data_IF_083977942920
#
_entry.id   IF_083977942920
#
_cell.length_a   1.000
_cell.length_b   1.000
_cell.length_c   1.000
_cell.angle_alpha   90.00
_cell.angle_beta   90.00
_cell.angle_gamma   90.00
#
_symmetry.space_group_name_H-M   'P 1'
#
loop_
_entity.id
_entity.type
_entity.pdbx_description
1 polymer ?
#
# COMPACT_ATOMS: atom_id res chain seq x y z
N UNK A 1 -25.38 -17.16 15.50
CA UNK A 1 -24.57 -16.14 15.24
C UNK A 1 -23.44 -16.61 14.92
N UNK A 2 -22.77 -15.95 13.56
CA UNK A 2 -23.04 -14.89 13.07
C UNK A 2 -22.64 -14.79 11.53
N UNK A 3 -23.37 -15.24 10.67
CA UNK A 3 -22.91 -15.44 9.08
C UNK A 3 -22.48 -13.77 8.97
N UNK A 4 -23.43 -12.66 9.61
CA UNK A 4 -23.08 -11.49 9.28
C UNK A 4 -21.91 -10.97 9.68
N UNK A 5 -21.26 -11.79 10.56
CA UNK A 5 -19.93 -11.71 11.58
C UNK A 5 -19.20 -11.73 10.87
N UNK A 6 -19.49 -12.80 9.68
CA UNK A 6 -18.11 -13.22 9.24
C UNK A 6 -18.13 -12.76 8.27
N UNK A 7 -19.01 -11.70 7.36
CA UNK A 7 -19.48 -11.14 6.14
C UNK A 7 -19.16 -9.84 6.52
N UNK A 8 -18.92 -9.71 7.69
CA UNK A 8 -18.60 -7.64 8.20
C UNK A 8 -16.76 -8.13 8.21
N UNK A 9 -16.49 -9.10 8.97
CA UNK A 9 -14.89 -9.44 8.91
C UNK A 9 -14.40 -9.52 7.82
N UNK A 10 -14.72 -9.98 6.90
CA UNK A 10 -14.46 -9.70 5.21
C UNK A 10 -14.29 -8.78 4.44
N UNK A 11 -15.86 -8.56 4.73
CA UNK A 11 -16.01 -6.93 3.91
C UNK A 11 -15.18 -5.81 4.18
N UNK A 12 -15.25 -5.85 5.44
CA UNK A 12 -14.73 -4.07 5.81
C UNK A 12 -13.08 -3.86 5.71
N UNK A 13 -12.22 -5.45 5.83
CA UNK A 13 -11.28 -5.07 5.38
C UNK A 13 -11.14 -5.37 4.38
N UNK A 14 -11.60 -5.67 3.34
CA UNK A 14 -11.81 -5.67 1.87
C UNK A 14 -12.03 -4.36 1.37
N UNK A 15 -12.78 -3.78 1.51
CA UNK A 15 -14.06 -2.14 1.45
C UNK A 15 -12.52 -0.97 2.36
N UNK A 16 -11.79 -1.51 2.99
CA UNK A 16 -11.01 -0.34 3.39
C UNK A 16 -9.48 -0.57 2.94
N UNK A 17 -9.06 -1.49 2.26
CA UNK A 17 -7.78 -1.20 1.34
C UNK A 17 -8.03 -1.46 -0.13
N UNK A 18 -9.59 -1.56 -0.74
CA UNK A 18 -9.53 -0.51 -1.82
C UNK A 18 -10.00 0.89 -1.45
N UNK A 19 -10.38 1.13 -0.38
CA UNK A 19 -10.10 2.59 -0.57
C UNK A 19 -9.15 2.95 -0.09
N UNK A 20 -8.12 2.56 0.50
CA UNK A 20 -6.39 3.15 0.99
C UNK A 20 -5.99 3.17 -0.54
N UNK A 21 -6.49 2.01 -1.72
CA UNK A 21 -5.27 1.78 -2.97
C UNK A 21 -6.12 3.03 -3.60
N UNK A 22 -7.39 3.56 -3.43
CA UNK A 22 -7.94 4.66 -4.37
C UNK A 22 -7.58 6.29 -3.89
N UNK A 23 -7.10 6.13 -2.05
CA UNK A 23 -6.47 7.20 -1.38
C UNK A 23 -5.00 7.32 -1.99
N UNK A 24 -3.96 5.95 -2.07
CA UNK A 24 -2.51 6.25 -2.35
C UNK A 24 -2.65 6.60 -4.07
N UNK A 25 -3.42 6.10 -5.26
CA UNK A 25 -3.43 6.86 -6.48
C UNK A 25 -3.88 8.28 -6.37
N UNK A 26 -4.49 8.45 -5.84
CA UNK A 26 -5.21 10.09 -5.53
C UNK A 26 -3.87 11.11 -5.34
N UNK A 27 -3.82 10.86 -4.06
CA UNK A 27 -2.30 11.06 -3.42
C UNK A 27 -0.83 11.51 -4.53
N UNK A 28 -0.69 10.31 -5.26
CA UNK A 28 0.06 10.40 -6.29
C UNK A 28 0.33 11.55 -7.27
N UNK A 29 -1.23 11.24 -7.54
CA UNK A 29 -1.84 12.53 -8.57
C UNK A 29 -1.69 13.79 -8.00
N UNK A 30 -2.27 14.58 -6.60
CA UNK A 30 -2.16 15.63 -6.00
C UNK A 30 -0.36 15.89 -5.38
N UNK A 31 0.39 15.09 -5.81
CA UNK A 31 1.52 15.02 -5.68
C UNK A 31 2.00 15.79 -7.21
N UNK A 32 1.72 14.89 -7.88
CA UNK A 32 2.00 15.23 -9.46
C UNK A 32 1.60 16.66 -9.44
N UNK A 33 0.43 16.71 -9.68
CA UNK A 33 -0.55 18.37 -9.04
C UNK A 33 0.25 19.54 -8.56
N UNK A 34 1.14 19.46 -7.51
CA UNK A 34 1.13 20.17 -6.54
C UNK A 34 2.82 20.52 -6.94
N UNK A 35 3.56 19.92 -7.19
CA UNK A 35 5.11 19.55 -8.13
C UNK A 35 5.11 20.52 -9.22
N UNK A 36 4.18 20.09 -10.18
CA UNK A 36 3.65 20.70 -11.39
C UNK A 36 3.91 22.42 -11.50
N UNK A 37 3.31 22.46 -10.17
CA UNK A 37 3.05 24.14 -9.55
C UNK A 37 4.45 24.94 -8.99
N UNK A 38 5.35 24.05 -8.93
CA UNK A 38 6.88 24.50 -8.28
C UNK A 38 6.99 24.08 -6.85
N UNK A 39 5.78 23.23 -5.78
CA UNK A 39 6.43 22.90 -4.82
C UNK A 39 7.59 21.92 -4.89
N UNK A 40 8.61 22.36 -3.88
CA UNK A 40 9.50 20.90 -4.32
C UNK A 40 9.10 19.76 -3.43
N UNK A 41 9.38 18.52 -3.40
CA UNK A 41 9.33 16.91 -3.39
C UNK A 41 9.87 17.84 -1.71
N UNK A 42 11.07 18.19 -1.63
CA UNK A 42 11.21 17.87 0.10
C UNK A 42 10.25 18.13 1.16
N UNK A 43 9.91 19.71 0.48
CA UNK A 43 8.87 20.47 1.11
C UNK A 43 7.74 19.52 1.18
N UNK A 44 7.01 19.09 0.34
CA UNK A 44 6.06 18.64 0.35
C UNK A 44 5.76 17.13 1.22
N UNK A 45 6.74 16.56 0.95
CA UNK A 45 7.07 15.15 1.83
C UNK A 45 7.36 15.79 3.43
N UNK A 46 8.19 16.82 3.75
CA UNK A 46 7.81 16.60 5.14
C UNK A 46 7.16 17.65 5.56
N UNK A 47 5.89 18.43 4.88
CA UNK A 47 4.45 18.79 5.59
C UNK A 47 3.65 17.78 5.54
N UNK A 48 3.65 16.48 4.32
CA UNK A 48 2.37 15.92 4.57
C UNK A 48 2.98 14.67 5.91
N UNK A 49 4.02 14.31 5.94
CA UNK A 49 4.46 13.64 7.46
C UNK A 49 3.97 14.54 8.48
N UNK A 50 4.16 15.72 8.39
CA UNK A 50 3.45 17.15 9.65
C UNK A 50 1.96 16.54 9.72
N UNK A 51 1.44 16.67 8.65
CA UNK A 51 0.08 16.68 8.83
C UNK A 51 -0.27 15.30 9.12
N UNK A 52 0.20 14.39 8.80
CA UNK A 52 -0.09 12.81 8.83
C UNK A 52 -0.08 12.39 10.23
N UNK A 53 1.10 12.92 10.77
CA UNK A 53 2.02 12.99 12.38
C UNK A 53 0.24 13.81 13.14
N UNK A 54 -0.05 15.21 13.04
CA UNK A 54 -0.83 15.72 13.46
C UNK A 54 -2.38 15.03 13.85
N UNK A 55 -2.60 14.47 12.54
CA UNK A 55 -3.86 13.54 12.09
C UNK A 55 -3.96 12.40 13.38
N UNK A 56 -2.80 11.49 13.29
CA UNK A 56 -3.29 10.49 14.20
C UNK A 56 -2.47 10.56 15.52
N UNK A 57 -1.77 11.48 15.72
CA UNK A 57 -1.71 11.54 17.32
C UNK A 57 -2.82 12.09 18.59
N UNK A 58 -3.87 12.49 17.59
CA UNK A 58 -5.32 12.32 18.39
C UNK A 58 -5.93 11.00 18.70
N UNK A 59 -6.22 10.44 17.54
CA UNK A 59 -6.81 9.43 17.61
C UNK A 59 -5.82 8.29 18.14
N UNK A 60 -4.21 8.23 18.15
CA UNK A 60 -3.65 7.14 19.38
C UNK A 60 -3.87 7.54 20.69
N UNK A 61 -4.00 8.78 21.12
CA UNK A 61 -4.43 9.15 22.50
C UNK A 61 -5.81 8.66 22.63
N UNK A 62 -7.10 8.84 22.02
CA UNK A 62 -8.23 8.61 22.29
C UNK A 62 -8.86 6.71 21.94
N UNK A 63 -7.91 6.41 21.19
CA UNK A 63 -8.21 5.06 20.93
C UNK A 63 -6.86 3.74 21.08
N UNK A 64 -6.38 4.38 22.65
CA UNK A 64 -5.42 3.94 22.94
C UNK A 64 -5.34 2.53 23.42
N UNK A 65 -5.40 1.56 23.08
CA UNK A 65 -5.70 -0.16 23.81
C UNK A 65 -4.20 -0.02 24.45
N UNK A 66 -4.39 -0.38 25.60
CA UNK A 66 -3.59 -0.86 27.12
C UNK A 66 -2.84 -1.82 26.59
N UNK A 67 -1.81 -1.54 25.98
CA UNK A 67 -0.99 -2.44 25.27
C UNK A 67 0.54 -2.45 26.57
N UNK A 68 0.20 -3.57 27.31
CA UNK A 68 1.78 -3.44 28.00
C UNK A 68 3.13 -2.68 26.70
N UNK A 69 4.04 -2.47 27.08
CA UNK A 69 4.84 -1.82 26.30
C UNK A 69 6.25 -3.04 26.58
N UNK A 70 6.78 -3.60 25.41
CA UNK A 70 7.49 -4.83 25.38
C UNK A 70 8.71 -4.19 26.19
N UNK A 71 8.79 -5.52 27.04
CA UNK A 71 10.25 -5.56 27.79
C UNK A 71 11.33 -5.04 27.63
N UNK A 72 11.83 -4.96 26.38
CA UNK A 72 13.11 -4.31 26.15
C UNK A 72 12.40 -3.08 25.09
N UNK A 73 11.90 -2.02 25.37
CA UNK A 73 11.46 -0.68 25.18
C UNK A 73 12.90 0.00 24.08
N UNK A 74 13.99 -0.07 24.04
CA UNK A 74 15.14 0.59 23.77
C UNK A 74 14.94 0.25 22.33
N UNK A 75 15.40 -1.38 22.10
CA UNK A 75 15.15 -2.27 20.54
C UNK A 75 14.19 -2.15 19.95
N UNK A 76 12.74 -2.02 20.65
CA UNK A 76 11.64 -1.61 20.11
C UNK A 76 11.81 -0.25 19.31
N UNK A 77 12.03 0.54 19.97
CA UNK A 77 12.22 2.14 19.71
C UNK A 77 12.99 2.33 18.13
N UNK A 78 14.55 1.35 18.75
CA UNK A 78 14.85 1.24 17.65
C UNK A 78 14.65 1.42 15.80
N UNK A 79 13.83 -0.29 16.42
CA UNK A 79 13.06 -0.72 14.98
C UNK A 79 11.99 0.16 14.56
N UNK A 80 11.18 0.85 15.41
CA UNK A 80 10.58 2.28 14.65
C UNK A 80 11.13 2.96 14.21
N UNK A 81 12.61 3.67 14.63
CA UNK A 81 13.49 4.46 13.75
C UNK A 81 14.21 4.23 12.83
N UNK A 82 14.26 2.94 12.51
CA UNK A 82 14.79 2.06 11.04
C UNK A 82 13.54 1.75 10.23
N UNK A 83 11.79 1.60 10.73
CA UNK A 83 10.96 1.36 9.93
C UNK A 83 11.00 2.93 9.09
N UNK A 84 11.10 3.96 10.20
CA UNK A 84 10.56 5.42 9.73
C UNK A 84 11.48 5.73 8.95
N UNK A 85 13.09 5.29 8.96
CA UNK A 85 14.06 5.82 7.87
C UNK A 85 13.59 5.32 6.67
N UNK A 86 13.23 3.93 6.78
CA UNK A 86 13.11 2.95 5.52
C UNK A 86 11.86 3.41 4.69
N UNK A 87 10.72 3.81 5.44
CA UNK A 87 9.74 4.58 5.26
C UNK A 87 9.47 6.15 4.05
N UNK A 88 10.64 6.83 5.11
CA UNK A 88 11.41 7.74 4.47
C UNK A 88 12.18 7.99 3.05
N UNK A 89 12.93 6.78 3.05
CA UNK A 89 13.80 5.99 2.10
C UNK A 89 12.48 5.88 0.82
N UNK A 90 11.39 4.91 1.14
CA UNK A 90 11.04 4.93 0.34
C UNK A 90 9.88 6.18 -0.59
N UNK A 91 9.38 7.25 0.67
CA UNK A 91 8.49 8.32 -0.02
C UNK A 91 10.04 9.10 -0.44
N UNK A 92 11.00 9.51 -0.64
CA UNK A 92 11.96 10.59 -1.33
C UNK A 92 12.25 9.36 -2.67
N UNK A 93 12.58 7.76 -2.76
CA UNK A 93 12.36 7.37 -4.38
C UNK A 93 10.80 7.38 -5.02
N UNK A 94 9.97 7.68 -4.63
CA UNK A 94 8.92 7.48 -5.40
C UNK A 94 8.32 8.63 -5.48
N UNK A 95 8.88 10.22 -4.75
CA UNK A 95 8.52 11.02 -4.80
C UNK A 95 9.81 11.88 -5.99
N UNK A 96 10.80 11.21 -5.77
CA UNK A 96 11.92 11.60 -7.12
C UNK A 96 11.26 10.62 -8.08
N UNK A 97 10.48 9.40 -8.77
CA UNK A 97 10.06 8.75 -9.37
C UNK A 97 9.00 9.43 -10.22
N UNK A 98 8.07 9.87 -9.34
CA UNK A 98 6.95 10.78 -9.96
C UNK A 98 7.05 11.98 -10.88
N UNK A 99 8.03 12.71 -9.72
CA UNK A 99 8.95 13.82 -10.83
C UNK A 99 9.91 13.57 -12.39
N UNK A 100 10.02 12.41 -12.06
CA UNK A 100 11.30 12.06 -13.70
C UNK A 100 9.94 11.29 -14.82
N UNK A 101 8.43 10.73 -13.90
CA UNK A 101 7.71 10.18 -14.52
C UNK A 101 6.41 10.53 -14.03
N UNK A 102 5.11 9.34 -14.13
CA UNK A 102 3.82 9.71 -14.07
C UNK A 102 3.26 8.43 -12.99
N UNK A 103 2.00 9.26 -12.21
CA UNK A 103 1.41 8.46 -11.44
C UNK A 103 1.10 7.05 -12.11
N UNK A 104 0.70 6.92 -13.70
CA UNK A 104 0.21 5.83 -14.35
C UNK A 104 1.15 4.81 -14.14
N UNK A 105 2.26 5.64 -14.41
CA UNK A 105 3.40 4.48 -14.29
C UNK A 105 4.15 3.64 -13.13
N UNK A 106 4.12 5.01 -12.10
CA UNK A 106 3.87 4.30 -10.88
C UNK A 106 3.00 3.33 -10.63
N UNK A 107 1.81 3.31 -10.54
CA UNK A 107 1.12 2.34 -10.35
C UNK A 107 0.96 0.99 -11.32
N UNK A 108 1.36 1.09 -12.47
CA UNK A 108 2.01 0.02 -13.54
C UNK A 108 3.34 -0.43 -12.48
N UNK A 109 4.01 -0.46 -11.89
CA UNK A 109 5.82 -0.66 -11.55
C UNK A 109 5.23 -1.21 -9.69
N UNK A 110 3.82 -1.20 -9.09
CA UNK A 110 3.65 -1.52 -7.91
C UNK A 110 3.49 -2.71 -8.11
N UNK A 111 3.36 -3.36 -9.28
CA UNK A 111 2.53 -4.45 -9.53
C UNK A 111 3.78 -5.51 -8.66
N UNK A 112 4.97 -5.27 -8.84
CA UNK A 112 5.79 -5.92 -8.19
C UNK A 112 5.76 -6.39 -6.69
N UNK A 113 5.01 -5.04 -5.66
CA UNK A 113 4.80 -4.90 -4.30
C UNK A 113 4.78 -6.78 -4.18
N UNK A 114 3.51 -7.60 -4.63
CA UNK A 114 3.31 -8.95 -4.12
C UNK A 114 4.15 -9.58 -4.43
N UNK A 115 4.79 -9.51 -5.76
CA UNK A 115 5.77 -10.79 -5.49
C UNK A 115 6.98 -10.50 -4.63
N UNK A 116 7.24 -9.08 -4.60
CA UNK A 116 8.93 -8.92 -3.35
C UNK A 116 8.52 -8.95 -2.05
N UNK A 117 6.95 -8.98 -1.94
CA UNK A 117 6.33 -8.90 -0.50
C UNK A 117 6.24 -10.54 0.11
N UNK A 118 5.64 -11.49 -0.94
CA UNK A 118 5.79 -12.69 -0.87
C UNK A 118 7.35 -13.80 -0.74
N UNK A 119 7.97 -13.00 -1.71
CA UNK A 119 9.90 -13.71 -1.51
C UNK A 119 10.51 -13.60 -0.56
N UNK A 120 9.88 -12.29 0.47
CA UNK A 120 10.51 -11.65 1.53
C UNK A 120 9.89 -12.20 2.62
N UNK A 121 8.77 -12.05 2.62
CA UNK A 121 7.82 -13.31 3.79
C UNK A 121 8.28 -15.02 4.00
N UNK A 122 8.53 -15.10 2.42
CA UNK A 122 8.88 -17.06 2.50
C UNK A 122 10.02 -17.00 3.00
N UNK A 123 11.22 -16.01 2.79
CA UNK A 123 12.49 -15.80 3.56
C UNK A 123 12.82 -15.23 5.26
N UNK A 124 11.93 -15.02 5.47
CA UNK A 124 11.44 -14.77 6.93
C UNK A 124 11.01 -15.74 7.74
N UNK A 125 10.17 -16.75 6.81
CA UNK A 125 9.47 -17.59 7.46
C UNK A 125 7.86 -17.16 7.79
N UNK A 126 7.63 -15.98 7.70
CA UNK A 126 6.00 -15.18 7.36
C UNK A 126 4.96 -16.19 6.61
N UNK A 127 5.59 -16.95 5.84
CA UNK A 127 5.01 -18.15 4.93
C UNK A 127 5.24 -18.96 4.81
N UNK A 128 4.85 -20.53 4.97
CA UNK A 128 5.03 -21.73 4.59
C UNK A 128 4.65 -22.31 3.12
N UNK A 129 5.94 -22.29 2.55
CA UNK A 129 5.15 -22.61 1.00
C UNK A 129 4.99 -24.18 0.99
N UNK A 130 3.50 -24.71 1.62
CA UNK A 130 3.13 -25.86 0.79
C UNK A 130 2.76 -26.05 -0.29
N UNK A 131 3.49 -26.48 -0.80
CA UNK A 131 3.24 -26.78 -2.65
C UNK A 131 1.89 -27.86 -2.69
N UNK A 132 1.70 -28.71 -1.87
CA UNK A 132 0.92 -29.70 -2.03
C UNK A 132 -0.49 -29.62 -1.62
N UNK A 133 -0.97 -28.02 -0.53
CA UNK A 133 -2.00 -27.04 -0.58
C UNK A 133 -2.13 -26.64 -1.44
N UNK A 134 -3.74 -27.06 -1.84
CA UNK A 134 -4.19 -26.20 -3.09
C UNK A 134 -4.48 -24.72 -2.60
N UNK A 135 -4.33 -23.96 -1.98
CA UNK A 135 -4.70 -23.07 -1.19
C UNK A 135 -3.07 -22.04 -1.52
N UNK A 136 -2.30 -22.51 -1.34
CA UNK A 136 -0.85 -21.98 -1.81
C UNK A 136 -0.63 -21.58 -3.53
N UNK A 137 -1.23 -22.94 -3.58
CA UNK A 137 -0.83 -22.80 -5.14
C UNK A 137 -1.88 -22.06 -6.28
N UNK A 138 -3.47 -21.73 -5.77
CA UNK A 138 -4.29 -21.00 -6.09
C UNK A 138 -3.61 -18.94 -5.64
N UNK A 139 -2.91 -19.22 -4.51
CA UNK A 139 -2.70 -17.61 -4.16
C UNK A 139 -1.34 -17.14 -5.77
N UNK A 140 -0.32 -18.33 -5.75
CA UNK A 140 0.88 -18.10 -6.79
C UNK A 140 -0.17 -17.70 -8.06
N UNK A 141 -0.40 -18.59 -8.16
CA UNK A 141 -1.50 -18.53 -9.74
C UNK A 141 -2.39 -17.19 -10.00
N UNK A 142 -2.96 -17.08 -8.91
CA UNK A 142 -3.86 -15.61 -8.80
C UNK A 142 -2.50 -14.40 -8.24
N UNK A 143 -1.75 -14.63 -8.25
CA UNK A 143 -0.83 -13.25 -8.32
C UNK A 143 -0.72 -12.87 -9.45
N UNK A 144 0.17 -14.47 -10.38
CA UNK A 144 0.76 -14.08 -11.68
C UNK A 144 -0.54 -13.68 -12.59
N UNK A 145 -1.50 -14.16 -12.42
CA UNK A 145 -3.19 -13.49 -13.24
C UNK A 145 -3.34 -11.99 -13.07
N UNK A 146 -3.17 -11.97 -11.11
CA UNK A 146 -3.02 -10.66 -11.67
C UNK A 146 -2.37 -9.43 -11.65
N UNK A 147 -0.99 -9.71 -11.85
CA UNK A 147 -0.17 -8.90 -12.07
C UNK A 147 -0.08 -8.80 -14.15
N UNK A 148 -0.45 -10.26 -14.92
CA UNK A 148 -0.46 -10.19 -15.83
C UNK A 148 -1.74 -8.92 -16.62
N UNK A 149 -2.70 -9.28 -15.70
CA UNK A 149 -4.00 -8.04 -15.73
C UNK A 149 -3.32 -6.73 -16.12
N UNK A 150 -2.77 -6.59 -14.86
CA UNK A 150 -1.88 -5.36 -14.96
C UNK A 150 -0.34 -4.75 -16.10
N UNK A 151 -0.12 -5.69 -16.84
CA UNK A 151 0.54 -5.78 -17.81
C UNK A 151 -0.46 -5.73 -18.77
N UNK A 152 -1.68 -5.79 -19.30
CA UNK A 152 -2.65 -5.39 -20.01
C UNK A 152 -3.17 -4.48 -19.98
N UNK A 153 -3.20 -3.77 -18.74
CA UNK A 153 -3.76 -2.56 -18.66
C UNK A 153 -2.63 -1.54 -19.40
N UNK A 154 -1.16 -1.98 -18.94
CA UNK A 154 -0.06 -1.06 -19.54
C UNK A 154 0.40 -1.06 -20.99
N UNK A 155 0.22 -2.62 -21.41
CA UNK A 155 1.07 -2.92 -22.92
C UNK A 155 -0.43 -3.05 -23.87
N UNK A 156 -1.64 -2.91 -23.85
CA UNK A 156 -2.86 -2.96 -24.80
C UNK A 156 -3.66 -1.91 -24.50
N UNK A 157 -3.30 -1.05 -25.06
CA UNK A 157 -4.48 0.15 -24.93
C UNK A 157 -5.99 -0.71 -25.85
N UNK A 158 -5.95 -0.70 -26.45
CA UNK A 158 -7.02 -1.29 -27.68
C UNK A 158 -7.86 -0.33 -28.41
N UNK A 159 -8.93 -0.53 -29.26
CA UNK A 159 -9.53 0.81 -29.11
C UNK A 159 -10.46 1.70 -28.31
N UNK A 160 -10.86 2.73 -28.62
CA UNK A 160 -11.22 3.16 -27.65
C UNK A 160 -13.01 2.80 -27.54
N UNK A 161 -13.64 2.70 -25.70
CA UNK A 161 -14.70 1.55 -25.26
C UNK A 161 -15.61 2.69 -25.18
N UNK A 162 -15.50 3.75 -24.53
CA UNK A 162 -16.17 4.77 -23.96
C UNK A 162 -15.46 6.56 -24.38
N UNK A 163 -15.71 6.88 -25.30
CA UNK A 163 -15.10 8.27 -25.18
C UNK A 163 -16.47 9.57 -24.56
N UNK A 164 -15.54 10.27 -24.15
CA UNK A 164 -15.68 11.50 -23.98
C UNK A 164 -16.29 12.68 -24.48
N UNK A 165 -17.71 12.66 -24.77
CA UNK A 165 -18.05 13.36 -25.54
C UNK A 165 -16.87 15.13 -25.25
N UNK A 166 -16.73 15.48 -23.85
CA UNK A 166 -16.51 16.68 -23.55
C UNK A 166 -14.55 17.02 -23.92
N UNK A 167 -14.26 15.23 -23.93
CA UNK A 167 -12.38 15.77 -24.47
C UNK A 167 -12.30 16.67 -25.51
N UNK A 168 -11.34 17.73 -25.62
CA UNK A 168 -10.78 17.91 -26.22
C UNK A 168 -9.95 17.25 -27.34
N UNK A 169 -11.26 16.91 -28.42
CA UNK A 169 -10.30 16.09 -29.88
C UNK A 169 -9.32 16.31 -29.84
N UNK A 170 -8.58 15.65 -30.05
CA UNK A 170 -7.27 15.38 -30.71
C UNK A 170 -7.39 15.71 -32.17
N UNK A 171 -7.16 16.50 -32.41
CA UNK A 171 -7.39 16.65 -34.32
C UNK A 171 -5.76 15.50 -34.50
N UNK A 172 -6.31 14.64 -35.47
CA UNK A 172 -4.69 13.89 -35.60
C UNK A 172 -3.72 14.78 -35.75
N UNK A 173 -2.94 15.21 -35.04
CA UNK A 173 -1.67 15.48 -34.73
C UNK A 173 -0.81 15.00 -33.89
N UNK A 174 -0.31 13.88 -34.61
CA UNK A 174 0.98 12.88 -33.53
C UNK A 174 1.28 13.91 -32.92
N UNK A 175 1.27 13.85 -31.75
CA UNK A 175 2.08 13.63 -30.22
C UNK A 175 3.11 13.06 -30.13
N UNK A 176 4.37 13.73 -31.27
CA UNK A 176 5.39 14.37 -31.05
C UNK A 176 5.34 15.31 -30.32
N UNK A 177 5.65 15.09 -28.86
CA UNK A 177 6.29 16.50 -28.26
C UNK A 177 6.01 17.55 -28.61
N UNK A 178 6.18 18.76 -28.81
CA UNK A 178 6.26 19.56 -29.01
C UNK A 178 8.03 19.71 -29.16
N UNK A 179 8.55 19.21 -30.11
CA UNK A 179 9.94 19.74 -30.18
C UNK A 179 10.07 21.34 -29.84
N UNK A 180 10.87 21.33 -28.71
CA UNK A 180 11.03 22.94 -28.39
C UNK A 180 11.89 23.11 -29.88
N UNK A 181 12.02 24.52 -30.17
CA UNK A 181 13.23 25.25 -30.95
C UNK A 181 14.58 24.34 -30.43
N UNK A 182 14.97 24.16 -30.94
CA UNK A 182 16.36 23.62 -30.63
C UNK A 182 16.88 24.61 -29.96
N UNK A 183 16.65 24.06 -28.35
CA UNK A 183 17.51 25.17 -27.71
C UNK A 183 17.67 23.78 -26.73
N UNK A 184 19.38 23.54 -26.36
CA UNK A 184 20.05 22.61 -26.01
C UNK A 184 19.46 22.16 -24.11
N UNK A 185 18.80 22.72 -23.21
CA UNK A 185 18.88 23.32 -22.37
C UNK A 185 17.86 22.86 -21.14
N UNK A 186 16.39 22.51 -22.22
CA UNK A 186 15.84 21.18 -21.16
C UNK A 186 16.07 19.94 -21.13
N UNK A 187 16.51 18.92 -20.14
CA UNK A 187 16.76 17.89 -20.23
C UNK A 187 15.34 16.85 -20.47
N UNK A 188 14.75 16.28 -20.81
CA UNK A 188 13.66 15.39 -21.24
C UNK A 188 13.27 14.54 -19.91
N UNK A 189 12.33 14.15 -19.61
CA UNK A 189 12.11 13.38 -17.89
C UNK A 189 12.61 11.92 -17.96
N UNK A 190 13.63 11.58 -17.66
CA UNK A 190 14.35 10.25 -17.74
C UNK A 190 13.08 9.34 -17.32
N UNK A 191 12.29 9.12 -18.19
CA UNK A 191 11.06 7.54 -17.97
C UNK A 191 11.45 6.11 -17.09
N UNK A 192 13.16 6.12 -17.42
CA UNK A 192 13.44 4.72 -17.15
C UNK A 192 14.31 5.42 -15.76
N UNK A 193 14.87 6.59 -15.34
CA UNK A 193 15.46 6.55 -13.85
C UNK A 193 14.44 6.63 -12.89
N UNK A 194 12.78 7.18 -13.86
CA UNK A 194 11.60 7.00 -12.76
C UNK A 194 11.13 5.65 -12.57
N UNK A 195 11.47 4.50 -13.58
CA UNK A 195 11.12 3.19 -13.59
C UNK A 195 11.86 2.46 -12.12
N UNK A 196 13.35 2.89 -12.27
CA UNK A 196 14.07 2.40 -11.21
C UNK A 196 13.86 2.73 -9.88
N UNK A 197 13.97 4.24 -9.98
CA UNK A 197 13.16 4.59 -8.60
C UNK A 197 12.18 3.94 -8.40
N UNK A 198 10.64 4.23 -8.88
CA UNK A 198 10.15 2.91 -8.05
C UNK A 198 10.06 1.72 -8.46
N UNK A 199 10.84 0.79 -8.97
CA UNK A 199 11.50 -0.85 -8.40
C UNK A 199 12.08 -0.56 -7.17
N UNK A 200 12.94 0.37 -6.82
CA UNK A 200 13.53 0.36 -5.34
C UNK A 200 12.39 0.60 -4.78
N UNK A 201 11.39 1.67 -4.81
CA UNK A 201 10.72 2.09 -3.90
C UNK A 201 9.82 1.09 -3.04
N UNK A 202 9.38 0.34 -4.52
CA UNK A 202 8.20 -1.22 -4.20
C UNK A 202 9.04 -2.37 -3.42
N UNK A 203 10.59 -2.48 -3.67
CA UNK A 203 11.65 -3.36 -2.75
C UNK A 203 11.13 -2.83 -1.65
N UNK A 204 11.75 -1.86 -1.16
CA UNK A 204 12.22 -1.06 0.13
C UNK A 204 10.30 -1.37 0.99
N UNK A 205 9.30 -0.63 -0.03
CA UNK A 205 8.06 -0.93 0.48
C UNK A 205 7.28 -2.48 0.85
N UNK A 206 7.81 -3.29 -0.02
CA UNK A 206 7.78 -4.54 0.26
C UNK A 206 8.60 -5.12 2.05
N UNK A 207 9.91 -4.13 2.23
CA UNK A 207 10.16 -4.85 2.89
C UNK A 207 9.71 -4.07 4.47
N UNK A 208 9.29 -2.85 3.81
CA UNK A 208 7.98 -2.22 5.36
C UNK A 208 7.05 -2.67 5.47
N UNK A 209 6.47 -3.55 4.78
CA UNK A 209 5.31 -4.26 5.35
C UNK A 209 5.98 -5.76 5.97
N UNK A 210 7.29 -6.58 5.65
CA UNK A 210 7.38 -7.43 6.47
C UNK A 210 8.08 -6.75 8.31
N UNK A 211 9.05 -5.67 7.94
CA UNK A 211 9.17 -5.25 9.48
C UNK A 211 7.65 -4.45 10.64
N UNK A 212 7.00 -4.25 9.79
CA UNK A 212 5.68 -3.40 10.79
C UNK A 212 4.83 -4.56 10.65
N UNK A 213 4.57 -5.73 9.68
CA UNK A 213 4.07 -6.81 10.64
C UNK A 213 4.78 -7.46 11.49
N UNK A 214 6.13 -7.31 11.93
CA UNK A 214 6.93 -7.82 12.89
C UNK A 214 6.91 -6.79 14.25
N UNK A 215 6.77 -5.68 14.28
CA UNK A 215 6.68 -4.40 15.24
C UNK A 215 5.12 -4.80 15.58
N UNK A 216 4.15 -4.86 14.98
CA UNK A 216 2.83 -4.98 15.43
C UNK A 216 2.23 -6.13 15.63
N UNK A 217 3.31 -7.44 15.72
CA UNK A 217 3.03 -8.46 16.80
C UNK A 217 3.37 -8.71 17.91
N UNK A 218 4.32 -7.38 18.13
CA UNK A 218 5.04 -6.80 19.61
C UNK A 218 3.91 -6.16 20.79
N UNK A 219 3.51 -4.89 19.76
CA UNK A 219 2.67 -4.18 19.87
C UNK A 219 1.88 -3.60 19.42
N UNK A 220 0.38 -4.38 19.67
CA UNK A 220 -0.88 -4.40 18.80
C UNK A 220 -1.63 -3.15 19.08
N UNK A 221 -1.14 -2.16 18.98
CA UNK A 221 -1.70 -0.89 18.73
C UNK A 221 -1.32 -0.15 17.19
N UNK A 222 -1.79 -0.33 16.63
CA UNK A 222 -1.76 0.18 15.44
C UNK A 222 -1.43 2.00 15.12
N UNK A 223 -2.71 2.18 16.13
CA UNK A 223 -2.72 4.18 15.67
C UNK A 223 -1.66 4.55 16.17
N UNK A 224 -1.35 3.65 18.02
CA UNK A 224 0.37 4.69 18.36
C UNK A 224 1.06 4.42 17.50
N UNK A 225 1.32 3.36 17.03
CA UNK A 225 3.01 2.78 16.17
C UNK A 225 2.73 3.46 14.77
N UNK A 226 1.82 3.77 13.92
CA UNK A 226 1.51 4.63 13.36
C UNK A 226 2.16 6.05 13.11
N UNK A 227 1.22 6.47 14.26
CA UNK A 227 1.43 7.95 14.77
C UNK A 227 3.22 8.08 15.41
N UNK A 228 4.14 7.52 16.31
CA UNK A 228 4.82 7.78 16.48
C UNK A 228 5.81 7.24 15.07
N UNK A 229 5.52 6.31 14.19
CA UNK A 229 6.90 6.42 12.83
C UNK A 229 5.83 7.83 12.14
N UNK A 230 4.76 8.34 11.78
CA UNK A 230 5.16 9.52 11.35
C UNK A 230 5.97 10.79 11.82
N UNK A 231 6.07 10.58 13.55
CA UNK A 231 6.53 11.90 14.23
C UNK A 231 7.97 11.47 14.30
N UNK A 232 8.36 10.23 14.52
CA UNK A 232 9.71 10.16 14.06
C UNK A 232 10.36 10.49 11.98
N UNK A 233 9.57 10.52 11.14
CA UNK A 233 9.57 10.43 9.80
C UNK A 233 9.47 12.01 9.53
N UNK A 234 8.66 12.48 9.97
CA UNK A 234 8.86 13.99 10.40
C UNK A 234 10.13 14.47 10.80
N UNK A 235 10.38 14.30 11.68
CA UNK A 235 11.90 14.69 12.66
C UNK A 235 13.04 14.01 11.57
N UNK A 236 12.87 12.96 11.23
CA UNK A 236 14.24 12.99 10.14
C UNK A 236 14.06 13.26 8.69
N UNK A 237 12.89 14.07 8.32
CA UNK A 237 12.73 14.78 6.76
C UNK A 237 13.03 16.02 7.31
N UNK A 238 12.54 16.41 8.52
CA UNK A 238 13.22 17.90 8.79
C UNK A 238 14.89 18.33 8.30
N UNK A 239 15.71 17.88 8.55
CA UNK A 239 17.07 18.16 8.63
C UNK A 239 17.36 18.27 6.89
N UNK A 240 16.99 16.98 6.52
CA UNK A 240 16.91 16.72 5.09
C UNK A 240 16.64 18.08 3.84
N UNK A 241 14.59 18.37 4.11
CA UNK A 241 14.31 19.22 3.86
C UNK A 241 15.10 20.72 3.81
N UNK A 242 15.72 20.73 5.09
CA UNK A 242 15.94 22.27 5.07
C UNK A 242 17.51 22.37 4.74
N UNK A 243 18.37 21.37 4.31
CA UNK A 243 19.44 20.84 3.78
C UNK A 243 19.68 21.13 2.15
N UNK A 244 18.13 20.71 1.73
CA UNK A 244 17.64 20.13 0.37
C UNK A 244 17.29 22.08 -0.33
N UNK A 245 16.54 22.34 0.87
CA UNK A 245 15.74 23.87 0.21
C UNK A 245 15.97 24.74 1.44
N UNK A 246 17.25 25.51 0.60
CA UNK A 246 17.92 26.87 1.57
C UNK A 246 17.26 28.30 0.73
N UNK A 247 16.66 27.54 -0.18
CA UNK A 247 15.73 28.71 -0.78
C UNK A 247 14.27 29.18 0.26
N UNK A 248 14.10 30.31 1.18
CA UNK A 248 12.92 30.34 1.79
C UNK A 248 11.54 30.62 0.76
N UNK A 249 11.87 30.65 -0.47
CA UNK A 249 10.71 30.92 -1.09
C UNK A 249 10.10 29.26 -1.98
N UNK A 250 10.88 28.53 -1.83
CA UNK A 250 10.56 26.94 -1.67
C UNK A 250 8.96 26.43 -0.69
N UNK A 251 9.37 27.17 0.19
CA UNK A 251 8.46 26.81 1.64
C UNK A 251 7.58 27.42 1.83
N UNK A 252 7.38 28.85 1.04
CA UNK A 252 6.19 29.50 0.42
C UNK A 252 4.82 28.67 0.24
N UNK A 253 3.35 28.53 0.58
CA UNK A 253 2.29 27.86 0.09
C UNK A 253 1.44 29.45 -0.53
N UNK A 254 2.03 29.84 -1.42
CA UNK A 254 1.25 30.24 -1.91
C UNK A 254 0.08 30.66 -2.98
N UNK A 255 -0.52 29.29 -3.21
CA UNK A 255 -1.86 28.55 -3.76
C UNK A 255 -2.38 27.72 -3.49
N UNK A 256 -3.45 28.45 -2.88
CA UNK A 256 -4.41 27.32 -2.01
C UNK A 256 -4.46 26.18 -2.40
N UNK A 257 -4.52 25.38 -3.65
CA UNK A 257 -4.65 24.09 -4.55
C UNK A 257 -3.14 23.48 -3.86
N UNK A 258 -2.46 23.90 -3.44
CA UNK A 258 -1.24 23.58 -3.26
C UNK A 258 -1.19 22.65 -2.12
N UNK A 259 -1.54 24.07 -0.89
CA UNK A 259 -2.44 23.42 0.24
C UNK A 259 -2.91 22.13 0.19
N UNK A 260 -4.02 22.43 -0.52
CA UNK A 260 -5.06 21.10 -0.15
C UNK A 260 -4.49 19.97 -0.70
N UNK A 261 -3.68 19.86 -1.93
CA UNK A 261 -3.12 18.81 -2.41
C UNK A 261 -2.10 18.01 -0.80
N UNK A 262 -1.53 19.00 -0.46
CA UNK A 262 -0.41 18.78 0.93
C UNK A 262 -1.55 17.78 1.44
N UNK A 263 -2.65 19.01 2.47
CA UNK A 263 -3.89 18.22 3.47
C UNK A 263 -3.98 17.34 3.07
N UNK A 264 -4.53 16.72 1.73
CA UNK A 264 -5.06 15.81 1.06
C UNK A 264 -4.32 14.31 1.19
N UNK A 265 -3.30 14.46 0.95
CA UNK A 265 -1.70 13.64 1.07
C UNK A 265 -1.56 13.46 2.41
N UNK A 266 -1.09 13.94 3.24
CA UNK A 266 -0.89 14.03 4.51
C UNK A 266 -1.94 12.72 5.15
N UNK A 267 -3.67 13.91 5.04
CA UNK A 267 -4.62 12.72 5.60
C UNK A 267 -5.14 11.77 4.89
N UNK A 268 -5.23 11.77 4.04
CA UNK A 268 -6.06 10.57 3.41
C UNK A 268 -4.66 9.35 2.46
N UNK A 269 -3.80 10.18 2.30
CA UNK A 269 -3.24 9.70 1.55
C UNK A 269 -1.53 8.37 2.39
N UNK A 270 -1.49 8.97 3.61
CA UNK A 270 -0.54 8.80 4.49
C UNK A 270 -1.19 8.08 5.70
N UNK A 271 -1.72 8.94 6.10
CA UNK A 271 -2.45 8.70 7.74
C UNK A 271 -3.40 7.38 7.87
N UNK A 272 -4.36 7.80 7.00
CA UNK A 272 -5.40 6.88 6.85
C UNK A 272 -4.96 5.52 6.19
N UNK A 273 -4.10 5.76 4.73
CA UNK A 273 -3.90 4.32 4.45
C UNK A 273 -2.54 3.85 5.00
N UNK A 274 -1.68 4.57 5.92
CA UNK A 274 -1.06 3.39 6.73
C UNK A 274 -1.64 2.91 8.32
N UNK A 275 -2.49 3.40 8.49
CA UNK A 275 -3.77 3.06 9.51
C UNK A 275 -4.18 1.57 8.86
N UNK A 276 -4.97 1.55 7.48
CA UNK A 276 -5.69 0.69 7.54
C UNK A 276 -4.55 -0.54 6.61
N UNK A 277 -3.28 -0.41 6.02
CA UNK A 277 -2.21 -0.77 5.93
C UNK A 277 -1.77 -1.85 7.28
N UNK A 278 -1.47 -0.71 7.92
CA UNK A 278 -0.81 -1.50 9.50
C UNK A 278 -2.26 -2.48 10.60
N UNK A 279 -3.35 -2.05 9.95
CA UNK A 279 -4.20 -3.09 10.55
C UNK A 279 -4.66 -4.31 9.87
N UNK A 280 -4.53 -4.14 8.43
CA UNK A 280 -4.61 -5.48 7.50
C UNK A 280 -3.26 -6.08 7.94
N UNK A 281 -2.16 -5.71 7.50
CA UNK A 281 -0.71 -6.55 8.47
C UNK A 281 -1.15 -7.21 9.54
N UNK A 282 -1.78 -6.70 10.64
CA UNK A 282 -2.43 -7.36 12.26
C UNK A 282 -3.02 -8.46 11.43
N UNK A 283 -4.04 -7.96 10.79
CA UNK A 283 -5.05 -8.81 10.91
C UNK A 283 -5.08 -10.65 9.68
N UNK A 284 -4.12 -9.92 8.90
CA UNK A 284 -4.02 -11.13 7.24
C UNK A 284 -2.76 -11.14 6.93
N UNK A 285 -1.89 -10.33 7.64
CA UNK A 285 -0.33 -10.41 7.00
C UNK A 285 0.25 -9.69 5.73
N UNK A 286 1.37 -9.57 5.42
CA UNK A 286 1.79 -8.55 4.54
C UNK A 286 1.27 -9.25 3.24
N UNK A 287 1.41 -10.66 3.01
CA UNK A 287 1.03 -10.79 1.82
C UNK A 287 -0.73 -10.00 1.25
N UNK A 288 -1.42 -10.50 2.15
CA UNK A 288 -2.58 -9.59 1.84
C UNK A 288 -2.87 -8.49 1.66
N UNK A 289 -2.08 -7.83 2.32
CA UNK A 289 -1.95 -6.07 2.15
C UNK A 289 -1.52 -6.76 0.74
N UNK A 290 -0.22 -6.42 0.63
CA UNK A 290 0.04 -6.32 -0.77
C UNK A 290 -0.50 -6.60 -2.56
N UNK A 291 -1.48 -7.54 -1.86
CA UNK A 291 -2.54 -8.25 -3.22
C UNK A 291 -3.43 -7.94 -3.87
N UNK A 292 -3.50 -6.55 -2.88
CA UNK A 292 -4.22 -5.27 -3.35
C UNK A 292 -4.01 -3.94 -4.20
N UNK A 293 -2.41 -4.50 -4.44
CA UNK A 293 -1.73 -2.88 -5.10
C UNK A 293 -1.62 -3.34 -6.43
N UNK A 294 -2.18 -4.05 -7.14
CA UNK A 294 -2.44 -4.24 -8.72
C UNK A 294 -3.79 -3.65 -9.29
N UNK A 295 -4.74 -3.32 -7.87
CA UNK A 295 -6.02 -2.61 -8.09
C UNK A 295 -5.65 -1.32 -8.36
N UNK A 296 -4.88 -0.56 -8.14
CA UNK A 296 -3.90 0.99 -8.21
C UNK A 296 -4.11 1.40 -9.63
N UNK A 297 -3.85 0.26 -10.82
CA UNK A 297 -3.68 0.89 -11.99
C UNK A 297 -4.79 0.77 -12.78
N UNK A 298 -6.02 0.08 -12.17
CA UNK A 298 -7.25 0.11 -12.88
C UNK A 298 -8.12 1.41 -12.13
N UNK A 299 -7.62 1.64 -10.83
CA UNK A 299 -8.39 2.90 -10.20
C UNK A 299 -7.96 3.98 -11.20
N UNK A 300 -5.94 3.52 -11.26
CA UNK A 300 -5.89 4.92 -12.03
C UNK A 300 -6.46 5.36 -13.13
N UNK A 301 -6.82 4.40 -14.14
CA UNK A 301 -7.30 4.24 -15.15
C UNK A 301 -8.26 5.08 -15.41
N UNK A 302 -9.21 4.13 -14.37
CA UNK A 302 -11.03 4.75 -14.04
C UNK A 302 -11.17 6.17 -13.39
N UNK A 303 -10.25 6.59 -12.51
CA UNK A 303 -10.30 7.59 -12.00
C UNK A 303 -9.98 8.98 -13.20
N UNK A 304 -8.54 8.54 -13.88
CA UNK A 304 -8.29 9.62 -15.74
C UNK A 304 -9.58 9.65 -16.31
N UNK A 305 -10.09 8.31 -16.47
CA UNK A 305 -11.30 8.68 -16.72
C UNK A 305 -12.50 9.77 -16.30
N UNK A 306 -13.24 9.19 -15.29
CA UNK A 306 -13.92 9.97 -15.02
C UNK A 306 -13.46 11.37 -14.01
N UNK A 307 -12.71 11.88 -13.72
CA UNK A 307 -11.99 13.16 -13.15
C UNK A 307 -11.39 13.93 -14.01
N UNK A 308 -10.46 13.66 -15.13
CA UNK A 308 -9.86 14.33 -15.92
C UNK A 308 -10.57 14.02 -17.58
N UNK A 309 -11.56 13.15 -17.55
CA UNK A 309 -12.52 12.93 -18.85
C UNK A 309 -11.66 12.31 -19.71
N UNK A 310 -10.39 11.57 -19.61
CA UNK A 310 -9.98 10.87 -20.33
C UNK A 310 -10.69 9.49 -21.04
N UNK A 311 -10.28 9.11 -22.27
CA UNK A 311 -10.52 7.90 -23.23
C UNK A 311 -10.20 6.95 -22.76
N UNK A 312 -11.45 5.90 -22.04
CA UNK A 312 -11.42 4.64 -21.32
C UNK A 312 -10.90 3.81 -22.76
N UNK A 313 -9.70 2.88 -22.48
CA UNK A 313 -9.43 2.19 -23.75
C UNK A 313 -9.83 0.51 -23.60
N UNK A 314 -9.99 -0.55 -24.53
CA UNK A 314 -10.76 -1.78 -24.42
C UNK A 314 -9.59 -2.58 -23.30
N UNK A 315 -8.18 -2.35 -23.36
CA UNK A 315 -7.38 -2.83 -22.89
C UNK A 315 -6.96 -2.28 -21.65
N UNK A 316 -7.87 -1.29 -20.72
CA UNK A 316 -7.85 -1.03 -19.55
C UNK A 316 -9.33 -1.87 -18.77
N UNK A 317 -10.09 -2.54 -19.67
CA UNK A 317 -10.93 -2.97 -19.42
C UNK A 317 -11.05 -4.04 -18.93
N UNK A 318 -10.40 -4.92 -20.11
CA UNK A 318 -9.83 -6.39 -19.90
C UNK A 318 -8.93 -6.36 -19.02
N UNK A 319 -8.02 -5.58 -18.76
CA UNK A 319 -6.93 -5.95 -18.02
C UNK A 319 -7.25 -5.91 -16.68
N UNK A 320 -8.58 -4.92 -16.04
CA UNK A 320 -9.16 -4.44 -14.59
C UNK A 320 -10.20 -6.20 -14.74
N UNK A 321 -10.29 -6.69 -15.76
CA UNK A 321 -11.52 -7.86 -15.22
C UNK A 321 -10.15 -8.98 -14.80
N UNK A 322 -9.35 -8.93 -15.81
CA UNK A 322 -8.21 -9.90 -15.37
C UNK A 322 -7.62 -9.33 -14.00
N UNK A 323 -7.35 -8.69 -13.65
CA UNK A 323 -6.61 -8.21 -12.04
C UNK A 323 -8.26 -8.56 -11.41
N UNK A 324 -9.06 -8.46 -11.37
CA UNK A 324 -10.25 -9.07 -10.51
C UNK A 324 -10.17 -10.98 -10.49
N UNK A 325 -10.36 -11.13 -11.36
CA UNK A 325 -10.21 -12.79 -11.53
C UNK A 325 -8.96 -12.73 -10.62
N UNK A 326 -7.81 -12.96 -11.07
CA UNK A 326 -6.38 -12.57 -10.05
C UNK A 326 -6.15 -12.91 -8.48
N UNK A 327 -6.92 -11.48 -8.21
CA UNK A 327 -7.58 -10.94 -6.79
C UNK A 327 -8.16 -11.82 -6.14
N UNK A 328 -9.74 -12.29 -6.74
CA UNK A 328 -10.44 -13.54 -6.57
C UNK A 328 -9.71 -14.87 -5.88
N UNK A 329 -8.82 -15.02 -7.12
CA UNK A 329 -8.39 -15.98 -6.26
C UNK A 329 -7.48 -16.11 -5.37
N UNK A 330 -6.62 -15.02 -4.83
CA UNK A 330 -5.68 -14.82 -3.81
C UNK A 330 -6.72 -15.34 -2.42
N UNK A 331 -7.44 -14.01 -2.67
CA UNK A 331 -8.49 -13.88 -1.78
C UNK A 331 -9.02 -15.38 -1.37
N UNK A 332 -9.68 -15.93 -2.50
CA UNK A 332 -10.28 -17.78 -2.02
C UNK A 332 -9.12 -18.20 -1.68
N UNK A 333 -7.90 -18.48 -2.39
CA UNK A 333 -6.69 -19.15 -1.65
C UNK A 333 -6.60 -19.06 0.27
N UNK A 334 -6.77 -17.35 0.24
CA UNK A 334 -6.44 -16.81 1.98
C UNK A 334 -7.46 -17.82 2.71
N UNK A 335 -9.02 -17.41 2.16
CA UNK A 335 -9.98 -17.94 3.17
C UNK A 335 -10.05 -19.15 3.63
N UNK A 336 -9.86 -20.45 2.25
CA UNK A 336 -9.58 -21.82 2.36
C UNK A 336 -8.35 -21.94 3.59
N UNK A 337 -7.39 -20.95 3.95
CA UNK A 337 -6.24 -21.36 4.60
C UNK A 337 -6.79 -21.01 6.04
N UNK A 338 -7.85 -19.89 6.07
CA UNK A 338 -8.21 -19.55 7.38
C UNK A 338 -9.15 -20.61 7.72
N UNK A 339 -10.06 -20.97 7.37
CA UNK A 339 -11.07 -22.02 7.39
C UNK A 339 -10.47 -23.42 7.88
N UNK A 340 -9.22 -23.88 7.04
CA UNK A 340 -8.64 -24.79 7.57
C UNK A 340 -7.76 -25.40 9.02
N UNK A 341 -6.87 -23.91 9.36
CA UNK A 341 -6.65 -23.50 10.46
C UNK A 341 -7.82 -23.23 11.31
N UNK A 342 -8.96 -22.96 11.61
CA UNK A 342 -10.02 -23.05 12.34
C UNK A 342 -10.20 -24.41 12.38
N UNK A 343 -10.09 -24.99 11.56
CA UNK A 343 -10.53 -27.00 11.65
C UNK A 343 -9.25 -27.58 12.15
N UNK A 344 -7.92 -27.22 12.00
CA UNK A 344 -7.18 -27.42 12.45
C UNK A 344 -7.01 -27.74 14.49
N UNK A 345 -7.24 -26.08 14.62
CA UNK A 345 -7.82 -25.71 16.37
C UNK A 345 -8.85 -26.49 16.99
N UNK A 346 -9.63 -26.03 16.37
CA UNK A 346 -11.27 -27.13 16.55
C UNK A 346 -10.69 -29.25 16.74
N UNK A 347 -10.17 -29.54 15.77
CA UNK A 347 -9.30 -30.98 16.08
C UNK A 347 -8.46 -31.36 17.22
N UNK A 348 -7.71 -30.25 17.89
CA UNK A 348 -6.72 -30.34 18.21
C UNK A 348 -7.10 -30.00 20.21
N UNK A 349 -8.35 -28.91 20.00
CA UNK A 349 -9.19 -28.99 21.45
C UNK A 349 -10.05 -30.39 22.16
N UNK A 350 -10.45 -30.71 20.33
CA UNK A 350 -11.33 -31.81 20.86
C UNK A 350 -10.16 -33.36 20.95
N UNK A 351 -9.06 -33.52 20.73
CA UNK A 351 -8.02 -34.46 21.17
C UNK A 351 -7.46 -34.38 22.42
N UNK A 352 -7.49 -32.90 22.70
CA UNK A 352 -6.96 -32.83 24.08
C UNK A 352 -8.44 -33.38 25.55
N UNK A 353 -9.48 -33.17 24.81
CA UNK A 353 -10.32 -33.52 25.84
C UNK A 353 -10.48 -35.32 25.89
N UNK A 354 -10.12 -35.98 25.27
CA UNK A 354 -10.04 -37.27 25.26
C UNK A 354 -9.02 -38.09 26.43
N UNK A 355 -8.99 -37.35 27.68
CA UNK A 355 -7.55 -37.78 28.80
C UNK A 355 -8.86 -38.93 29.13
N UNK A 356 -8.93 -40.04 29.68
CA UNK A 356 -9.29 -41.02 30.36
C UNK A 356 -9.75 -40.75 32.12
N UNK A 357 -10.55 -40.30 31.78
CA UNK A 357 -11.37 -40.45 33.24
C UNK A 357 -11.91 -41.45 33.54
N UNK A 358 -10.98 -42.00 34.10
CA UNK A 358 -10.89 -43.85 34.90
C UNK A 358 -9.69 -43.67 35.83
N UNK A 359 -10.09 -43.66 37.36
CA UNK A 359 -9.70 -44.60 38.54
C UNK A 359 -9.34 -44.04 39.61
N UNK A 360 -10.56 -43.53 39.67
CA UNK A 360 -10.87 -43.36 41.53
C UNK A 360 -12.12 -43.69 42.04
N UNK A 361 -12.50 -44.79 41.75
CA UNK A 361 -13.47 -45.92 42.93
C UNK A 361 -12.97 -47.04 43.15
N UNK A 362 -12.23 -47.52 44.25
CA UNK A 362 -12.65 -48.52 44.98
C UNK A 362 -11.25 -48.57 46.28
N UNK A 363 -11.61 -47.48 47.14
CA UNK A 363 -11.13 -47.93 48.90
C UNK A 363 -12.54 -47.82 49.50
N UNK A 364 -13.42 -48.25 49.74
CA UNK A 364 -14.15 -48.99 50.66
C UNK A 364 -14.25 -50.12 51.14
N UNK A 365 -13.91 -50.25 52.80
CA UNK A 365 -14.48 -51.49 53.26
C UNK A 365 -12.90 -52.39 53.19
N UNK A 366 -12.07 -52.14 54.36
CA UNK A 366 -11.80 -53.39 55.18
C UNK A 366 -10.95 -52.70 56.46
#
# INVERSE_FOLDING_TARGET
MDQRRLFYKELVPFAAMVAAECATVGSNTGFKAATARGLSYYVFTLYVCIVAAAALIPFAFFFHKSAELPPNKISFFFQIVCLSALGLSCQLLGNKGLEYSSPTLSSAISNLIPAFTFMLAVFFRMEKIDLKRSSSIVKIVGSAVSISGALVVVLYKGPIVISNPYSPRPKQLGLLYPNPPLDSSHPQPNWIMGGLCFVFQYLCNSFWYILQTQIIKVYPDEISVVAVYYLIQALLTAPICLIAETDMNAWKLTNPLIFLFIFNSGLMGQSFVAAIHTWGLNLKGPVYVSSFRPLSIAIAAAMGAILLGDDLHLGSIIGAIIISIGFYGILWGKAKEEELKGLEDACGLESSSKAPLLQYYKLEEA
#
